data_IF_405645675375
#
_entry.id   IF_405645675375
#
_cell.length_a   1.000
_cell.length_b   1.000
_cell.length_c   1.000
_cell.angle_alpha   90.00
_cell.angle_beta   90.00
_cell.angle_gamma   90.00
#
_symmetry.space_group_name_H-M   'P 1'
#
loop_
_entity.id
_entity.type
_entity.pdbx_description
1 polymer ?
#
# COMPACT_ATOMS: atom_id res chain seq x y z
N UNK A 1 -10.62 3.44 -27.99
CA UNK A 1 -10.74 2.44 -26.81
C UNK A 1 -11.06 2.95 -25.63
N UNK A 2 -12.56 2.28 -24.88
CA UNK A 2 -12.13 3.26 -23.26
C UNK A 2 -11.46 2.22 -22.07
N UNK A 3 -10.16 2.90 -22.25
CA UNK A 3 -9.23 1.93 -21.20
C UNK A 3 -10.11 2.19 -20.19
N UNK A 4 -10.41 0.76 -19.06
CA UNK A 4 -10.24 1.43 -17.89
C UNK A 4 -9.55 2.22 -16.62
N UNK A 5 -10.03 2.86 -15.70
CA UNK A 5 -9.19 3.92 -15.26
C UNK A 5 -9.15 3.58 -13.80
N UNK A 6 -8.68 3.33 -12.52
CA UNK A 6 -9.04 3.69 -11.28
C UNK A 6 -7.94 4.63 -10.41
N UNK A 7 -8.46 5.19 -9.56
CA UNK A 7 -7.73 6.20 -8.49
C UNK A 7 -7.44 5.71 -7.05
N UNK A 8 -6.25 5.01 -6.71
CA UNK A 8 -5.74 4.52 -5.72
C UNK A 8 -5.97 5.19 -4.47
N UNK A 9 -6.16 5.05 -3.70
CA UNK A 9 -6.13 6.22 -2.38
C UNK A 9 -5.28 5.85 -1.41
N UNK A 10 -3.99 6.18 -1.04
CA UNK A 10 -3.72 5.61 0.63
C UNK A 10 -3.79 6.62 1.71
N UNK A 11 -4.80 5.72 2.09
CA UNK A 11 -5.23 6.49 3.69
C UNK A 11 -3.87 6.54 4.19
N UNK A 12 -4.65 8.14 5.37
CA UNK A 12 -5.74 8.47 5.36
C UNK A 12 -6.05 9.92 3.93
N UNK A 13 -4.69 10.71 3.79
CA UNK A 13 -4.92 11.97 3.20
C UNK A 13 -5.24 11.68 1.93
N UNK A 14 -4.65 10.89 1.36
CA UNK A 14 -5.15 10.33 -0.16
C UNK A 14 -6.42 10.17 -0.28
N UNK A 15 -7.67 9.97 0.70
CA UNK A 15 -8.60 9.28 0.21
C UNK A 15 -9.39 10.76 -0.26
N UNK A 16 -9.31 11.85 0.49
CA UNK A 16 -10.13 13.40 0.29
C UNK A 16 -9.56 13.79 -1.23
N UNK A 17 -8.01 13.57 -1.40
CA UNK A 17 -7.69 14.19 -2.87
C UNK A 17 -8.07 12.83 -3.71
N UNK A 18 -7.49 11.80 -3.77
CA UNK A 18 -8.31 10.83 -4.63
C UNK A 18 -9.95 10.89 -5.11
N UNK A 19 -10.73 11.56 -3.91
CA UNK A 19 -12.01 10.95 -4.43
C UNK A 19 -11.98 12.43 -5.03
N UNK A 20 -11.56 13.93 -5.36
CA UNK A 20 -11.85 14.74 -6.21
C UNK A 20 -11.25 14.18 -7.34
N UNK A 21 -10.25 13.51 -7.43
CA UNK A 21 -9.62 13.15 -8.61
C UNK A 21 -10.69 12.22 -9.21
N UNK A 22 -11.17 11.63 -8.76
CA UNK A 22 -12.32 10.86 -9.76
C UNK A 22 -13.38 11.10 -9.49
N UNK A 23 -13.82 11.93 -9.02
CA UNK A 23 -14.81 12.68 -9.04
C UNK A 23 -15.10 12.93 -10.32
N UNK A 24 -13.91 13.96 -10.46
CA UNK A 24 -13.53 14.69 -11.45
C UNK A 24 -13.61 14.17 -12.89
N UNK A 25 -12.59 13.21 -13.14
CA UNK A 25 -12.37 12.17 -13.98
C UNK A 25 -13.54 11.04 -14.65
N UNK A 26 -14.46 11.18 -13.30
CA UNK A 26 -15.71 10.12 -13.51
C UNK A 26 -15.60 8.72 -13.67
N UNK A 27 -14.17 8.09 -12.83
CA UNK A 27 -13.60 7.08 -12.35
C UNK A 27 -13.89 6.59 -11.11
N UNK A 28 -13.46 5.18 -11.30
CA UNK A 28 -13.21 4.31 -9.64
C UNK A 28 -12.16 5.18 -8.51
N UNK A 29 -13.29 5.10 -7.37
CA UNK A 29 -12.21 4.78 -6.71
C UNK A 29 -11.96 4.04 -5.63
N UNK A 30 -11.20 3.39 -5.24
CA UNK A 30 -10.33 2.45 -4.14
C UNK A 30 -9.60 2.50 -3.64
N UNK A 31 -9.25 1.79 -2.54
CA UNK A 31 -8.31 2.15 -1.15
C UNK A 31 -7.07 1.32 -1.33
N UNK A 32 -6.32 1.48 -1.01
CA UNK A 32 -4.89 1.06 -0.97
C UNK A 32 -4.12 1.25 0.33
N UNK A 33 -4.59 -0.08 1.14
CA UNK A 33 -3.92 0.07 2.58
C UNK A 33 -2.40 -0.44 2.82
N UNK A 34 -1.31 0.41 3.01
CA UNK A 34 0.14 0.19 3.60
C UNK A 34 0.23 0.19 4.81
N UNK A 35 1.49 -0.55 5.37
CA UNK A 35 1.68 -0.13 6.60
C UNK A 35 3.20 -0.14 7.12
N UNK A 36 4.00 0.83 7.38
CA UNK A 36 5.37 0.65 7.75
C UNK A 36 5.69 -0.62 8.82
N UNK A 37 6.97 -0.82 8.98
CA UNK A 37 7.88 -1.96 9.69
C UNK A 37 8.51 -0.86 10.42
N UNK A 38 8.43 -0.75 11.98
CA UNK A 38 9.35 0.04 13.05
C UNK A 38 10.50 -0.67 12.93
N UNK A 39 11.77 -0.45 13.76
CA UNK A 39 12.44 -0.95 14.44
C UNK A 39 11.96 -1.51 16.04
N UNK A 40 11.89 -2.89 16.47
CA UNK A 40 12.01 -2.83 17.96
C UNK A 40 11.41 -2.28 18.84
N UNK A 41 12.84 -1.23 18.83
CA UNK A 41 12.67 -0.28 19.99
C UNK A 41 12.35 1.16 19.36
N UNK A 42 12.19 1.45 18.36
CA UNK A 42 11.95 2.69 18.27
C UNK A 42 10.75 2.51 16.67
N UNK A 43 9.48 2.35 16.80
CA UNK A 43 8.85 2.35 15.73
C UNK A 43 8.36 3.58 14.76
N UNK A 44 9.08 4.59 15.20
CA UNK A 44 8.94 5.79 14.45
C UNK A 44 10.13 5.83 13.34
N UNK A 45 11.05 4.42 12.99
CA UNK A 45 12.14 4.52 12.52
C UNK A 45 11.54 3.49 11.22
N UNK A 46 11.35 3.62 10.26
CA UNK A 46 10.84 2.58 8.73
C UNK A 46 11.97 1.77 8.36
N UNK A 47 11.96 0.37 8.75
CA UNK A 47 12.46 -0.55 8.41
C UNK A 47 12.14 -1.58 7.37
N UNK A 48 10.88 -0.97 6.99
CA UNK A 48 10.22 -1.85 5.71
C UNK A 48 8.79 -0.97 5.81
N UNK A 49 8.32 -1.65 4.52
CA UNK A 49 6.69 -1.35 4.72
C UNK A 49 5.90 -2.74 3.94
N UNK A 50 4.44 -2.99 4.69
CA UNK A 50 3.56 -3.94 3.91
C UNK A 50 2.71 -3.42 3.03
N UNK A 51 2.40 -4.06 2.19
CA UNK A 51 1.28 -3.94 0.96
C UNK A 51 0.10 -4.23 1.38
N UNK A 52 -0.82 -3.80 0.97
CA UNK A 52 -2.11 -4.57 0.95
C UNK A 52 -2.25 -5.89 0.35
N UNK A 53 -1.73 -7.30 -0.15
CA UNK A 53 -1.55 -8.36 -0.20
C UNK A 53 -0.65 -8.79 1.18
N UNK A 54 -0.09 -8.27 2.05
CA UNK A 54 0.27 -9.09 3.33
C UNK A 54 2.41 -9.03 3.37
N UNK A 55 2.53 -8.46 1.36
CA UNK A 55 3.73 -8.76 1.00
C UNK A 55 4.71 -7.58 2.16
N UNK A 56 6.01 -8.01 2.44
CA UNK A 56 6.65 -7.51 2.93
C UNK A 56 7.78 -6.39 1.95
N UNK A 57 8.48 -4.98 2.08
CA UNK A 57 9.60 -4.64 1.04
C UNK A 57 10.10 -4.27 2.28
N UNK A 58 11.54 -4.58 2.61
CA UNK A 58 11.98 -4.68 3.79
C UNK A 58 13.63 -3.81 3.50
N UNK A 59 13.89 -2.82 4.05
CA UNK A 59 15.18 -2.26 4.20
C UNK A 59 16.55 -3.21 4.59
N UNK A 60 16.88 -3.87 3.60
CA UNK A 60 18.07 -4.91 4.18
C UNK A 60 19.11 -4.35 5.18
N UNK A 61 19.59 -3.23 4.27
CA UNK A 61 20.56 -2.36 5.16
C UNK A 61 20.49 -1.80 6.07
N UNK A 62 19.45 -1.56 6.71
CA UNK A 62 18.74 -1.05 8.06
C UNK A 62 18.61 -2.38 9.00
N UNK A 63 18.03 -3.43 8.15
CA UNK A 63 18.30 -4.55 9.19
C UNK A 63 19.61 -5.26 9.64
N UNK A 64 20.52 -4.98 8.83
CA UNK A 64 21.85 -5.28 9.25
C UNK A 64 22.28 -4.52 10.00
N UNK A 65 22.54 -3.29 9.48
CA UNK A 65 23.14 -2.12 10.73
C UNK A 65 22.36 -2.39 12.41
N UNK A 66 21.17 -2.15 12.15
CA UNK A 66 20.55 -2.66 13.99
C UNK A 66 19.71 -3.79 14.03
N UNK A 67 20.59 -4.68 12.57
CA UNK A 67 20.73 -6.18 13.34
C UNK A 67 19.50 -6.49 14.15
N UNK A 68 18.43 -6.41 13.39
CA UNK A 68 16.84 -6.97 13.70
C UNK A 68 16.92 -7.80 13.31
N UNK A 69 16.19 -8.91 13.95
CA UNK A 69 16.27 -10.73 14.03
C UNK A 69 14.92 -10.78 13.04
N UNK A 70 15.26 -11.85 12.17
CA UNK A 70 14.43 -12.35 11.04
C UNK A 70 12.64 -12.81 11.63
N UNK A 71 13.12 -13.23 13.05
CA UNK A 71 11.85 -13.46 13.77
C UNK A 71 11.34 -12.25 14.15
N UNK A 72 11.71 -11.27 14.81
CA UNK A 72 10.73 -9.91 15.13
C UNK A 72 10.03 -9.69 13.40
N UNK A 73 10.58 -9.38 12.32
CA UNK A 73 10.24 -8.89 11.15
C UNK A 73 9.02 -9.94 10.32
N UNK A 74 9.38 -11.39 10.77
CA UNK A 74 8.31 -12.29 10.83
C UNK A 74 6.88 -11.69 11.40
N UNK A 75 7.34 -12.27 12.51
CA UNK A 75 5.93 -11.69 13.48
C UNK A 75 5.03 -10.06 13.36
N UNK A 76 5.93 -9.24 13.24
CA UNK A 76 5.45 -7.88 12.68
C UNK A 76 4.78 -8.08 11.59
N UNK A 77 5.34 -8.84 10.37
CA UNK A 77 4.52 -8.96 8.98
C UNK A 77 3.50 -9.72 9.24
N UNK A 78 2.96 -10.87 9.91
CA UNK A 78 2.43 -11.19 10.46
C UNK A 78 1.28 -10.48 10.85
N UNK A 79 1.50 -10.07 12.14
CA UNK A 79 0.42 -8.77 12.98
C UNK A 79 0.03 -7.96 12.45
N UNK A 80 0.88 -7.14 10.81
CA UNK A 80 0.66 -5.63 10.31
C UNK A 80 -0.34 -6.23 9.43
N UNK A 81 0.42 -7.78 8.53
CA UNK A 81 -1.14 -8.20 8.02
C UNK A 81 -2.16 -8.26 8.37
N UNK A 82 -2.95 -8.69 9.21
CA UNK A 82 -4.32 -8.86 10.16
C UNK A 82 -4.59 -7.44 9.72
N UNK A 83 -4.12 -6.30 10.71
CA UNK A 83 -4.33 -5.29 10.73
C UNK A 83 -5.13 -4.33 9.43
N UNK A 84 -4.06 -5.00 8.07
CA UNK A 84 -4.57 -4.49 7.05
C UNK A 84 -5.50 -5.11 6.32
N UNK A 85 -5.58 -6.55 6.55
CA UNK A 85 -7.22 -7.24 6.68
C UNK A 85 -8.00 -6.87 7.08
N UNK A 86 -8.24 -6.43 8.41
CA UNK A 86 -9.45 -6.01 8.77
C UNK A 86 -9.72 -4.43 8.41
N UNK A 87 -8.84 -3.86 8.27
CA UNK A 87 -9.36 -2.30 7.30
C UNK A 87 -9.79 -2.64 6.25
N UNK A 88 -9.48 -3.37 5.39
CA UNK A 88 -10.22 -3.86 4.29
C UNK A 88 -11.76 -4.11 4.89
N UNK A 89 -11.58 -5.27 5.84
CA UNK A 89 -13.29 -5.53 5.89
C UNK A 89 -14.31 -4.47 6.78
N UNK A 90 -13.30 -3.67 7.10
CA UNK A 90 -14.26 -1.89 8.04
C UNK A 90 -14.61 -1.53 6.34
N UNK A 91 -13.91 -1.13 5.74
CA UNK A 91 -14.06 -0.44 4.18
C UNK A 91 -15.50 -1.45 3.64
N UNK A 92 -15.15 -2.52 3.33
CA UNK A 92 -16.08 -2.95 2.59
C UNK A 92 -16.67 -4.85 2.88
N UNK A 93 -16.62 -4.68 3.96
CA UNK A 93 -16.85 -6.24 4.56
C UNK A 93 -16.40 -7.18 4.47
N UNK A 94 -15.40 -7.28 3.54
CA UNK A 94 -14.74 -8.08 3.42
C UNK A 94 -12.82 -7.85 3.20
N UNK A 95 -11.53 -9.35 3.45
CA UNK A 95 -11.01 -8.52 2.54
C UNK A 95 -10.88 -8.81 1.26
N UNK A 96 -11.04 -7.80 0.39
CA UNK A 96 -10.59 -8.16 -1.36
C UNK A 96 -9.98 -6.97 -1.32
N UNK A 97 -9.08 -7.17 -1.95
CA UNK A 97 -7.88 -6.20 -3.31
C UNK A 97 -8.39 -5.44 -4.41
N UNK A 98 -8.22 -4.30 -4.36
CA UNK A 98 -8.47 -3.94 -6.15
C UNK A 98 -8.20 -4.38 -7.38
N UNK A 99 -8.91 -4.92 -8.17
CA UNK A 99 -8.56 -5.20 -9.44
C UNK A 99 -8.21 -4.67 -10.26
N UNK A 100 -6.54 -4.92 -10.53
CA UNK A 100 -6.11 -3.70 -11.32
C UNK A 100 -5.62 -3.67 -12.36
N UNK A 101 -6.07 -5.51 -12.99
CA UNK A 101 -5.34 -6.00 -14.40
C UNK A 101 -6.18 -5.03 -15.53
N UNK A 102 -5.53 -4.65 -16.31
CA UNK A 102 -5.78 -4.17 -17.55
C UNK A 102 -6.16 -2.92 -17.31
N UNK A 103 -5.76 -2.18 -16.06
CA UNK A 103 -6.21 -0.67 -15.64
C UNK A 103 -5.09 -0.19 -15.65
N UNK A 104 -5.93 1.40 -15.72
CA UNK A 104 -4.82 2.53 -15.70
C UNK A 104 -4.88 3.10 -14.46
N UNK A 105 -3.79 3.08 -13.36
CA UNK A 105 -4.16 3.42 -11.96
C UNK A 105 -3.45 4.77 -11.79
N UNK A 106 -3.88 5.55 -11.23
CA UNK A 106 -4.16 6.85 -10.64
C UNK A 106 -3.52 6.56 -9.40
N UNK A 107 -2.42 6.71 -8.94
CA UNK A 107 -2.39 6.47 -7.25
C UNK A 107 -1.66 7.53 -6.67
N UNK A 108 -2.44 7.66 -5.32
CA UNK A 108 -2.61 9.29 -4.70
C UNK A 108 -2.42 9.15 -3.20
N UNK A 109 -1.29 9.66 -3.01
CA UNK A 109 -1.46 10.13 -1.38
C UNK A 109 -0.99 11.37 -0.74
N UNK A 110 -0.92 11.49 0.24
CA UNK A 110 -0.97 13.14 0.80
C UNK A 110 0.57 13.82 0.75
N UNK A 111 1.08 13.19 0.51
CA UNK A 111 2.74 13.67 0.13
C UNK A 111 3.64 13.45 1.33
N UNK A 112 2.67 12.68 2.09
CA UNK A 112 3.32 12.49 3.64
C UNK A 112 3.99 10.70 3.57
N UNK A 113 3.83 10.30 2.91
CA UNK A 113 4.05 8.45 2.51
C UNK A 113 5.44 8.42 2.91
N UNK A 114 6.30 7.77 3.58
CA UNK A 114 7.38 7.26 3.47
C UNK A 114 7.89 6.50 2.46
N UNK A 115 9.12 6.71 1.89
CA UNK A 115 9.55 5.82 0.29
C UNK A 115 9.22 4.31 0.56
N UNK A 116 9.26 4.22 2.10
CA UNK A 116 8.57 2.54 2.11
C UNK A 116 7.46 1.82 1.61
N UNK A 117 6.56 3.27 2.03
CA UNK A 117 5.00 3.05 1.75
C UNK A 117 4.69 3.24 0.13
N UNK A 118 5.52 4.51 -0.21
CA UNK A 118 5.34 3.95 -1.81
C UNK A 118 5.88 3.20 -2.14
N UNK A 119 6.71 2.26 -2.42
CA UNK A 119 7.36 1.16 -3.14
C UNK A 119 6.41 -0.31 -2.88
N UNK A 120 6.34 -0.39 -1.47
CA UNK A 120 5.00 -1.26 -1.39
C UNK A 120 3.82 -1.22 -2.15
N UNK A 121 3.47 -0.04 -2.00
CA UNK A 121 1.85 0.42 -3.35
C UNK A 121 2.54 0.24 -4.74
N UNK A 122 3.71 0.87 -4.96
CA UNK A 122 3.96 0.27 -6.20
C UNK A 122 4.17 -0.86 -6.73
N UNK A 123 5.05 -1.89 -5.67
CA UNK A 123 5.42 -3.07 -5.70
C UNK A 123 3.69 -3.96 -5.91
N UNK A 124 2.73 -3.65 -5.21
CA UNK A 124 1.73 -4.53 -5.21
C UNK A 124 0.90 -4.01 -6.59
N UNK A 125 0.79 -2.58 -7.03
CA UNK A 125 0.31 -2.43 -8.40
C UNK A 125 0.95 -3.07 -9.34
N UNK A 126 2.23 -3.13 -9.59
CA UNK A 126 3.18 -3.90 -10.66
C UNK A 126 2.37 -5.61 -10.43
N UNK A 127 2.24 -6.15 -9.68
CA UNK A 127 2.32 -7.49 -9.22
C UNK A 127 1.16 -7.70 -10.09
N UNK A 128 -0.12 -6.64 -10.01
CA UNK A 128 -1.36 -7.16 -10.56
C UNK A 128 -1.61 -6.53 -12.14
N UNK A 129 -0.10 -7.05 -13.21
CA UNK A 129 -0.38 -6.37 -14.43
C UNK A 129 -1.64 -5.65 -14.78
N UNK A 130 -0.89 -4.10 -14.26
CA UNK A 130 -1.84 -3.04 -14.47
C UNK A 130 -1.61 -2.63 -16.08
N UNK A 131 -2.27 -1.42 -16.89
CA UNK A 131 -2.35 -0.94 -18.26
C UNK A 131 -0.94 -0.60 -17.90
N UNK A 132 -0.02 -0.57 -18.99
CA UNK A 132 1.13 -0.09 -19.03
C UNK A 132 0.93 1.68 -19.50
N UNK A 133 1.87 2.65 -19.18
CA UNK A 133 1.35 4.06 -19.66
C UNK A 133 2.04 3.75 -20.87
N UNK A 134 1.40 4.85 -21.72
CA UNK A 134 1.94 4.80 -23.45
C UNK A 134 3.37 5.60 -23.31
#
# INVERSE_FOLDING_TARGET
>A
GNKSAIVLAIPRGGVEVGYKIAKALNIKLDILVTKKIGLPNDEEFAIGSIGPNKEAMIDEEAVRIYNVSKEYIKEKTREIGKEIERRYKAYRGKYELPNLKNKVVILVDDGVATGFTTRAAISYIKSQNPEKPP
#
